data_IF_525596965752
#
_entry.id   IF_525596965752
#
_cell.length_a   1.000
_cell.length_b   1.000
_cell.length_c   1.000
_cell.angle_alpha   90.00
_cell.angle_beta   90.00
_cell.angle_gamma   90.00
#
_symmetry.space_group_name_H-M   'P 1'
#
loop_
_entity.id
_entity.type
_entity.pdbx_description
1 polymer ?
#
# COMPACT_ATOMS: atom_id res chain seq x y z
N UNK A 1 21.62 14.70 2.96
CA UNK A 1 20.74 15.19 2.17
C UNK A 1 19.36 15.74 2.90
N UNK A 2 19.11 16.52 3.48
CA UNK A 2 17.97 16.08 4.68
C UNK A 2 16.94 15.48 4.10
N UNK A 3 16.42 14.96 5.39
CA UNK A 3 15.09 14.24 5.64
C UNK A 3 14.09 14.60 6.05
N UNK A 4 12.86 15.13 5.27
CA UNK A 4 11.74 15.34 5.26
C UNK A 4 10.97 13.78 5.41
N UNK A 5 11.00 13.12 6.56
CA UNK A 5 9.68 11.96 6.84
C UNK A 5 8.66 12.64 7.19
N UNK A 6 7.65 13.27 6.90
CA UNK A 6 6.50 13.69 7.48
C UNK A 6 6.05 12.53 7.90
N UNK A 7 5.99 12.39 9.22
CA UNK A 7 4.80 11.56 10.12
C UNK A 7 3.90 10.67 9.99
N UNK A 8 4.22 9.03 9.40
CA UNK A 8 2.26 8.71 9.30
C UNK A 8 2.74 7.74 10.29
N UNK A 9 2.11 8.18 11.27
CA UNK A 9 2.01 7.19 12.84
C UNK A 9 0.61 6.91 12.51
N UNK A 10 0.64 5.34 12.26
CA UNK A 10 -0.73 4.81 12.69
C UNK A 10 -0.75 5.20 14.33
N UNK A 11 -2.16 6.08 14.51
CA UNK A 11 -3.12 5.96 15.88
C UNK A 11 -4.55 4.48 15.52
N UNK A 12 -4.23 3.71 16.61
CA UNK A 12 -5.53 3.03 16.69
C UNK A 12 -5.23 2.50 18.47
N UNK A 13 -6.17 2.58 18.83
CA UNK A 13 -6.87 1.93 20.07
C UNK A 13 -6.85 2.96 20.84
N UNK A 14 -8.02 3.36 21.87
CA UNK A 14 -8.79 2.62 22.62
C UNK A 14 -10.21 3.55 23.18
N UNK A 15 -11.08 2.71 23.22
CA UNK A 15 -12.13 3.24 23.95
C UNK A 15 -12.44 2.67 25.17
N UNK A 16 -12.87 3.30 25.89
CA UNK A 16 -13.16 3.03 27.62
C UNK A 16 -14.39 3.85 27.96
N UNK A 17 -14.81 3.15 28.68
CA UNK A 17 -16.38 3.82 29.24
C UNK A 17 -15.63 3.64 30.84
N UNK A 18 -16.71 4.75 30.96
CA UNK A 18 -17.39 5.09 32.85
C UNK A 18 -16.59 6.56 33.11
N UNK A 19 -16.98 7.12 33.52
CA UNK A 19 -17.81 7.10 34.27
C UNK A 19 -17.96 7.62 35.73
N UNK A 20 -17.95 9.22 36.18
CA UNK A 20 -18.26 9.11 37.46
C UNK A 20 -18.59 11.09 37.21
N UNK A 21 -19.95 10.91 38.07
CA UNK A 21 -20.79 12.21 38.92
C UNK A 21 -19.79 12.93 40.19
N UNK A 22 -19.63 14.32 39.67
CA UNK A 22 -18.99 14.99 41.01
C UNK A 22 -20.10 16.46 40.09
N UNK A 23 -21.35 16.93 41.25
CA UNK A 23 -21.70 17.95 41.61
C UNK A 23 -20.55 19.00 42.60
N UNK A 24 -21.10 20.48 41.71
CA UNK A 24 -20.38 21.63 42.53
C UNK A 24 -21.05 22.85 42.07
N UNK A 25 -21.60 23.33 42.53
CA UNK A 25 -22.69 24.19 42.44
C UNK A 25 -22.19 26.06 42.70
N UNK A 26 -21.77 26.51 41.90
CA UNK A 26 -21.56 28.35 42.10
C UNK A 26 -21.22 29.26 41.33
N UNK A 27 -21.56 30.35 41.01
CA UNK A 27 -21.31 31.60 41.33
C UNK A 27 -21.31 31.79 39.28
N UNK A 28 -22.36 32.92 38.76
CA UNK A 28 -22.39 33.69 37.67
C UNK A 28 -21.65 34.41 37.71
N UNK A 29 -21.06 34.59 36.37
CA UNK A 29 -20.67 35.64 35.56
C UNK A 29 -20.35 35.55 34.40
N UNK A 30 -21.67 36.24 33.67
CA UNK A 30 -22.27 36.66 32.29
C UNK A 30 -20.29 36.70 31.09
N UNK A 31 -19.88 36.27 30.54
CA UNK A 31 -18.98 36.65 29.66
C UNK A 31 -19.39 36.25 28.20
N UNK A 32 -20.14 37.35 27.35
CA UNK A 32 -20.25 36.91 25.94
C UNK A 32 -19.21 35.48 25.62
N UNK A 33 -20.75 34.81 25.09
CA UNK A 33 -20.47 34.32 23.76
C UNK A 33 -20.47 34.78 22.61
N UNK A 34 -19.75 35.26 21.92
CA UNK A 34 -18.69 35.35 20.96
C UNK A 34 -19.06 33.85 20.26
N UNK A 35 -20.34 33.40 19.87
CA UNK A 35 -19.79 32.46 18.72
C UNK A 35 -18.97 32.42 17.11
N UNK A 36 -17.87 32.52 17.96
CA UNK A 36 -16.85 31.62 16.74
C UNK A 36 -17.37 30.82 16.02
N UNK A 37 -18.47 31.14 14.86
CA UNK A 37 -18.54 30.36 13.69
C UNK A 37 -17.45 30.58 12.99
N UNK A 38 -16.89 29.92 13.02
CA UNK A 38 -15.18 29.53 12.46
C UNK A 38 -15.59 29.48 10.74
N UNK A 39 -15.63 30.57 10.37
CA UNK A 39 -15.56 30.53 8.85
C UNK A 39 -14.95 29.00 8.13
N UNK A 40 -15.33 27.57 8.24
CA UNK A 40 -14.73 26.57 7.52
C UNK A 40 -14.81 26.61 6.47
N UNK A 41 -13.79 27.99 5.68
CA UNK A 41 -13.94 27.94 4.37
C UNK A 41 -13.75 26.26 3.57
N UNK A 42 -14.87 25.92 2.92
CA UNK A 42 -15.34 25.11 2.73
C UNK A 42 -14.74 24.98 0.84
N UNK A 43 -13.48 25.91 0.73
CA UNK A 43 -12.94 25.57 -0.77
C UNK A 43 -11.71 25.61 -0.66
N UNK A 44 -11.01 24.96 -1.83
CA UNK A 44 -9.40 25.57 -1.66
C UNK A 44 -8.86 25.60 -3.42
N UNK A 45 -7.68 26.17 -3.26
CA UNK A 45 -7.29 26.67 -4.41
C UNK A 45 -6.94 25.23 -5.52
N UNK A 46 -6.45 25.52 -6.92
CA UNK A 46 -6.66 24.45 -7.49
C UNK A 46 -4.82 24.14 -7.03
N UNK A 47 -3.86 25.35 -6.86
CA UNK A 47 -2.54 25.00 -6.47
C UNK A 47 -1.99 24.35 -5.50
N UNK A 48 -3.09 24.47 -4.11
CA UNK A 48 -3.43 23.65 -3.21
C UNK A 48 -3.81 22.11 -3.55
N UNK A 49 -4.71 22.03 -4.98
CA UNK A 49 -4.91 20.66 -5.20
C UNK A 49 -3.79 19.96 -5.81
N UNK A 50 -3.44 20.58 -6.44
CA UNK A 50 -2.31 20.03 -7.55
C UNK A 50 -0.62 19.98 -6.93
N UNK A 51 -0.37 20.43 -5.54
CA UNK A 51 0.52 20.44 -4.59
C UNK A 51 0.53 18.92 -3.96
N UNK A 52 -0.64 18.73 -3.24
CA UNK A 52 -1.37 17.56 -2.99
C UNK A 52 -1.32 16.69 -3.72
N UNK A 53 -1.19 16.72 -5.10
CA UNK A 53 -1.77 15.27 -6.29
C UNK A 53 -0.17 14.91 -6.38
N UNK A 54 0.66 15.99 -6.33
CA UNK A 54 2.15 15.38 -6.03
C UNK A 54 2.76 14.54 -5.66
N UNK A 55 2.41 14.84 -3.98
CA UNK A 55 2.50 13.99 -2.79
C UNK A 55 1.49 12.95 -2.92
N UNK A 56 0.42 12.31 -3.19
CA UNK A 56 -0.36 11.88 -3.95
C UNK A 56 0.22 10.91 -4.63
N UNK A 57 0.61 11.47 -5.67
CA UNK A 57 1.14 10.60 -6.95
C UNK A 57 2.36 10.04 -6.08
N UNK A 58 3.45 10.49 -6.03
CA UNK A 58 4.64 10.52 -5.31
C UNK A 58 4.46 8.99 -3.96
N UNK A 59 3.60 9.49 -3.49
CA UNK A 59 3.05 8.09 -2.07
C UNK A 59 2.13 6.91 -2.79
N UNK A 60 1.30 6.35 -3.95
CA UNK A 60 0.90 5.82 -4.89
C UNK A 60 2.29 5.22 -5.40
N UNK A 61 3.15 6.26 -6.27
CA UNK A 61 3.90 5.28 -7.45
C UNK A 61 4.80 4.69 -6.17
N UNK A 62 5.32 5.04 -4.90
CA UNK A 62 6.19 4.32 -4.28
C UNK A 62 5.69 3.40 -3.36
N UNK A 63 4.70 3.24 -2.76
CA UNK A 63 4.09 2.83 -1.89
C UNK A 63 2.71 1.73 -2.38
N UNK A 64 2.74 1.65 -3.79
CA UNK A 64 1.71 1.15 -4.60
C UNK A 64 0.12 0.69 -4.00
N UNK A 65 -0.16 1.89 -3.11
CA UNK A 65 -1.66 1.59 -2.33
C UNK A 65 -2.11 3.00 -2.48
N UNK A 66 -3.53 2.73 -2.53
CA UNK A 66 -4.08 4.69 -2.01
C UNK A 66 -4.48 4.73 -0.79
N UNK A 67 -3.49 5.48 -0.22
CA UNK A 67 -4.03 6.01 1.41
C UNK A 67 -5.26 6.18 1.59
N UNK A 68 -5.69 5.98 2.75
CA UNK A 68 -7.50 6.46 3.89
C UNK A 68 -7.60 8.17 2.90
N UNK A 69 -6.41 8.92 3.62
CA UNK A 69 -6.80 10.31 3.49
C UNK A 69 -5.56 11.03 2.64
N UNK A 70 -5.98 12.22 2.23
CA UNK A 70 -5.12 13.02 1.99
C UNK A 70 -4.92 14.33 2.72
N UNK A 71 -3.70 14.71 2.64
CA UNK A 71 -3.69 16.35 3.54
C UNK A 71 -4.01 17.15 2.14
N UNK A 72 -4.67 18.42 2.20
CA UNK A 72 -4.94 19.53 1.07
C UNK A 72 -5.15 20.91 2.28
N UNK A 73 -3.62 21.23 2.29
CA UNK A 73 -3.10 22.62 3.07
C UNK A 73 -3.63 21.85 4.31
N UNK A 74 -4.72 22.38 5.29
CA UNK A 74 -4.64 21.90 6.58
C UNK A 74 -6.09 20.74 6.96
N UNK A 75 -6.23 20.78 5.71
CA UNK A 75 -7.68 19.82 5.46
C UNK A 75 -7.33 18.19 5.13
N UNK A 76 -7.84 17.55 6.01
CA UNK A 76 -7.48 15.86 5.96
C UNK A 76 -8.62 15.27 5.05
N UNK A 77 -8.35 14.87 4.11
CA UNK A 77 -9.64 14.53 3.02
C UNK A 77 -9.80 13.36 2.81
N UNK A 78 -10.57 12.16 2.53
CA UNK A 78 -11.03 11.28 1.64
C UNK A 78 -10.49 11.03 0.97
N UNK A 79 -9.50 10.23 0.27
CA UNK A 79 -9.11 9.68 -0.73
C UNK A 79 -10.01 10.12 -1.88
N UNK A 80 -11.78 9.72 -1.78
CA UNK A 80 -12.86 10.03 -2.48
C UNK A 80 -12.78 11.17 -2.40
N UNK A 81 -13.43 11.64 -1.19
CA UNK A 81 -13.16 13.67 -1.80
C UNK A 81 -11.70 13.84 -2.85
N UNK A 82 -10.75 13.26 -2.65
CA UNK A 82 -9.80 14.32 -3.22
C UNK A 82 -9.74 13.52 -4.68
N UNK A 83 -10.64 12.57 -4.66
CA UNK A 83 -11.01 12.40 -6.27
C UNK A 83 -11.34 13.54 -6.92
N UNK A 84 -12.82 13.91 -6.56
CA UNK A 84 -13.23 14.55 -7.01
C UNK A 84 -12.48 16.18 -7.04
N UNK A 85 -11.79 16.39 -6.18
CA UNK A 85 -11.38 17.82 -6.29
C UNK A 85 -10.43 17.77 -7.52
N UNK A 86 -9.50 16.61 -7.70
CA UNK A 86 -8.48 16.62 -8.59
C UNK A 86 -9.52 16.59 -10.20
N UNK A 87 -10.53 15.93 -10.08
CA UNK A 87 -11.44 15.90 -11.36
C UNK A 87 -11.68 17.17 -11.41
N UNK A 88 -12.29 17.76 -10.67
CA UNK A 88 -12.41 19.30 -10.93
C UNK A 88 -11.69 19.87 -11.43
N UNK A 89 -10.31 20.11 -10.78
CA UNK A 89 -9.40 20.90 -10.89
C UNK A 89 -8.93 20.86 -12.50
N UNK A 90 -8.74 19.47 -13.02
CA UNK A 90 -8.38 19.18 -14.39
C UNK A 90 -9.56 19.80 -15.61
N UNK A 91 -10.84 19.84 -14.81
CA UNK A 91 -11.69 20.41 -15.84
C UNK A 91 -12.05 22.04 -15.50
N UNK A 92 -11.29 22.80 -14.66
CA UNK A 92 -10.95 24.16 -14.70
C UNK A 92 -9.89 24.42 -15.52
N UNK A 93 -8.95 23.57 -14.91
CA UNK A 93 -7.69 24.20 -15.83
C UNK A 93 -7.44 23.79 -17.46
N UNK A 94 -8.65 22.84 -18.01
CA UNK A 94 -8.83 22.41 -19.12
C UNK A 94 -9.84 23.63 -19.74
N UNK A 95 -10.71 24.21 -18.83
CA UNK A 95 -11.55 25.80 -19.60
C UNK A 95 -10.59 26.85 -19.40
N UNK A 96 -9.21 26.99 -18.65
CA UNK A 96 -8.86 28.09 -18.12
C UNK A 96 -9.92 28.68 -17.32
N UNK A 97 -10.16 28.20 -16.08
CA UNK A 97 -11.00 28.89 -15.04
C UNK A 97 -9.73 28.50 -13.62
N UNK A 98 -9.77 29.36 -13.38
CA UNK A 98 -8.63 29.66 -11.89
C UNK A 98 -9.59 29.73 -10.69
N UNK A 99 -10.79 29.63 -10.66
CA UNK A 99 -11.62 29.36 -9.68
C UNK A 99 -11.19 28.32 -8.04
N UNK A 100 -11.33 28.94 -7.14
CA UNK A 100 -11.26 27.99 -5.99
C UNK A 100 -12.37 26.48 -5.91
N UNK A 101 -12.10 25.86 -5.68
CA UNK A 101 -13.59 24.64 -5.77
C UNK A 101 -13.63 24.20 -4.34
N UNK A 102 -14.94 24.19 -4.52
CA UNK A 102 -15.88 23.47 -3.27
C UNK A 102 -15.56 21.87 -2.99
N UNK A 103 -15.25 21.98 -1.35
CA UNK A 103 -14.93 20.55 -1.20
C UNK A 103 -16.09 19.87 -0.88
N UNK A 104 -16.23 18.58 -1.26
CA UNK A 104 -17.49 17.28 -1.02
C UNK A 104 -16.61 16.60 -0.23
N UNK A 105 -17.38 16.67 1.30
CA UNK A 105 -17.06 15.52 2.25
C UNK A 105 -18.49 14.31 2.09
N UNK A 106 -17.52 13.39 2.74
CA UNK A 106 -18.37 12.66 2.74
C UNK A 106 -19.00 11.29 1.95
N UNK A 107 -18.27 11.26 0.55
CA UNK A 107 -17.78 10.83 -0.85
C UNK A 107 -17.96 9.04 -0.27
N UNK A 108 -18.91 8.68 -0.85
CA UNK A 108 -18.84 6.86 -0.63
C UNK A 108 -18.44 6.23 -1.72
N UNK A 109 -17.96 4.89 -1.32
CA UNK A 109 -17.57 4.23 -2.78
C UNK A 109 -18.32 3.14 -2.93
N UNK A 110 -18.76 2.24 -3.98
CA UNK A 110 -19.32 1.41 -4.48
C UNK A 110 -18.44 0.26 -4.07
N UNK A 111 -18.83 -1.40 -4.03
CA UNK A 111 -18.40 -2.52 -4.11
C UNK A 111 -17.17 -2.75 -4.71
N UNK A 112 -16.33 -3.24 -4.47
CA UNK A 112 -14.62 -3.46 -4.86
C UNK A 112 -15.22 -4.44 -6.01
N UNK A 113 -14.44 -4.22 -7.43
CA UNK A 113 -14.49 -4.90 -8.57
C UNK A 113 -13.31 -5.14 -8.77
N UNK A 114 -13.06 -6.60 -9.91
CA UNK A 114 -11.96 -6.50 -10.47
C UNK A 114 -11.91 -5.19 -11.69
N UNK A 115 -10.55 -5.02 -12.08
CA UNK A 115 -10.02 -3.68 -12.75
C UNK A 115 -9.57 -4.66 -14.01
N UNK A 116 -9.22 -4.09 -15.38
CA UNK A 116 -8.58 -4.43 -16.33
C UNK A 116 -7.02 -4.15 -16.04
N UNK A 117 -6.42 -4.48 -17.11
CA UNK A 117 -4.65 -3.87 -16.98
C UNK A 117 -5.28 -2.89 -18.14
N UNK A 118 -4.63 -1.33 -17.66
CA UNK A 118 -4.50 -0.48 -18.29
C UNK A 118 -3.40 -0.02 -18.89
N UNK A 119 -2.96 0.36 -20.13
CA UNK A 119 -0.99 0.68 -20.60
C UNK A 119 -1.75 1.16 -21.87
N UNK A 120 -1.83 2.76 -21.73
CA UNK A 120 -2.43 3.52 -22.43
C UNK A 120 -1.78 5.11 -22.17
N UNK A 121 -1.83 5.55 -23.40
CA UNK A 121 -1.26 7.42 -23.59
C UNK A 121 -2.23 8.15 -23.90
N UNK A 122 -3.08 8.80 -22.46
CA UNK A 122 -4.30 9.50 -22.92
C UNK A 122 -3.79 10.89 -23.00
N UNK A 123 -4.50 11.24 -24.43
CA UNK A 123 -4.58 12.76 -24.75
C UNK A 123 -4.97 13.84 -23.69
N UNK A 124 -4.65 15.13 -23.61
CA UNK A 124 -5.87 16.37 -22.39
C UNK A 124 -7.87 15.43 -22.51
N UNK A 125 -7.67 15.67 -23.99
CA UNK A 125 -9.22 15.93 -24.35
C UNK A 125 -10.18 14.62 -23.71
N UNK A 126 -9.13 13.11 -23.58
CA UNK A 126 -9.69 12.19 -22.94
C UNK A 126 -9.69 12.11 -21.69
N UNK A 127 -8.41 13.02 -21.00
CA UNK A 127 -8.58 12.29 -19.43
C UNK A 127 -9.89 13.72 -18.86
N UNK A 128 -9.76 14.91 -19.50
CA UNK A 128 -10.89 15.60 -19.44
C UNK A 128 -12.37 15.03 -19.79
N UNK A 129 -12.64 14.22 -20.51
CA UNK A 129 -13.91 13.69 -20.83
C UNK A 129 -14.77 12.43 -19.51
N UNK A 130 -13.27 11.77 -18.82
CA UNK A 130 -12.91 10.98 -17.59
C UNK A 130 -13.36 11.57 -16.18
N UNK A 131 -13.09 13.20 -16.38
CA UNK A 131 -12.88 13.88 -15.14
C UNK A 131 -13.95 14.46 -14.97
N UNK A 132 -15.15 15.10 -16.22
CA UNK A 132 -16.40 15.38 -16.24
C UNK A 132 -17.24 14.18 -15.82
N UNK A 133 -16.51 12.73 -16.27
CA UNK A 133 -18.01 11.81 -15.94
C UNK A 133 -17.33 11.56 -14.52
N UNK A 134 -16.56 11.41 -13.70
CA UNK A 134 -16.57 11.28 -12.30
C UNK A 134 -17.32 12.39 -11.51
N UNK A 135 -17.02 13.41 -11.79
CA UNK A 135 -17.80 15.20 -11.49
C UNK A 135 -19.23 14.58 -11.63
N UNK A 136 -20.01 14.29 -12.39
CA UNK A 136 -20.95 14.46 -13.23
C UNK A 136 -21.51 13.16 -12.21
N UNK A 137 -20.59 11.73 -11.87
CA UNK A 137 -21.38 10.76 -11.08
C UNK A 137 -21.40 11.04 -9.64
N UNK A 138 -20.06 11.75 -8.96
CA UNK A 138 -20.27 12.23 -8.03
C UNK A 138 -21.62 13.32 -7.16
N UNK A 139 -21.68 14.28 -8.50
CA UNK A 139 -22.65 15.13 -7.88
C UNK A 139 -23.81 14.78 -7.95
N UNK A 140 -24.49 13.74 -8.72
CA UNK A 140 -25.69 12.58 -8.83
C UNK A 140 -25.74 11.81 -7.97
N UNK A 141 -24.81 10.75 -7.66
CA UNK A 141 -25.35 10.01 -6.41
C UNK A 141 -24.06 9.68 -5.50
N UNK A 142 -23.39 11.07 -5.08
CA UNK A 142 -23.06 11.28 -3.94
C UNK A 142 -21.55 10.04 -3.21
N UNK A 143 -21.22 9.45 -4.59
CA UNK A 143 -20.50 8.51 -4.62
C UNK A 143 -19.15 8.20 -5.73
N UNK A 144 -17.83 7.65 -5.48
CA UNK A 144 -17.10 7.56 -6.45
C UNK A 144 -17.76 6.52 -7.66
N UNK A 145 -17.41 6.96 -9.10
CA UNK A 145 -17.60 5.40 -9.56
C UNK A 145 -16.84 4.26 -9.19
N UNK A 146 -17.22 3.07 -9.39
CA UNK A 146 -16.03 1.82 -9.35
C UNK A 146 -15.39 1.96 -10.11
N UNK A 147 -15.54 2.02 -11.60
CA UNK A 147 -14.85 2.38 -12.53
C UNK A 147 -15.22 3.26 -13.81
N UNK A 148 -14.31 3.98 -14.07
CA UNK A 148 -14.56 4.13 -15.50
C UNK A 148 -14.83 3.04 -16.98
N UNK A 149 -15.86 3.12 -17.68
CA UNK A 149 -16.08 2.34 -19.14
C UNK A 149 -15.45 2.81 -20.42
N UNK A 150 -14.31 2.88 -20.68
CA UNK A 150 -13.64 2.96 -21.88
C UNK A 150 -14.56 2.47 -22.86
N UNK A 151 -14.30 3.03 -24.36
CA UNK A 151 -15.03 2.87 -25.30
C UNK A 151 -14.82 1.12 -25.94
N UNK A 152 -13.42 0.57 -25.56
CA UNK A 152 -12.99 -0.76 -25.68
C UNK A 152 -13.75 -1.67 -24.50
N UNK A 153 -14.71 -1.27 -23.83
CA UNK A 153 -15.01 -1.96 -22.64
C UNK A 153 -14.39 -2.21 -21.64
N UNK A 154 -13.04 -2.09 -21.71
CA UNK A 154 -12.02 -1.90 -20.63
C UNK A 154 -12.44 -1.21 -19.71
N UNK A 155 -12.77 -1.27 -18.05
CA UNK A 155 -12.89 -0.50 -17.02
C UNK A 155 -11.54 -0.56 -16.53
N UNK A 156 -11.58 0.83 -15.61
CA UNK A 156 -10.42 1.76 -15.48
C UNK A 156 -10.86 1.83 -13.61
N UNK A 157 -10.28 0.86 -12.86
CA UNK A 157 -11.16 0.90 -11.72
C UNK A 157 -10.70 2.15 -10.88
N UNK A 158 -11.49 2.68 -9.98
CA UNK A 158 -11.18 3.63 -8.90
C UNK A 158 -10.29 3.99 -8.30
N UNK A 159 -9.19 3.09 -8.43
CA UNK A 159 -7.89 3.13 -7.43
C UNK A 159 -6.84 3.84 -8.61
N UNK A 160 -6.96 3.01 -9.67
CA UNK A 160 -6.13 3.73 -11.01
C UNK A 160 -6.78 5.06 -11.70
N UNK A 161 -8.08 5.84 -11.00
CA UNK A 161 -8.44 6.34 -11.75
C UNK A 161 -7.53 8.39 -10.41
N UNK A 162 -7.51 7.20 -9.22
CA UNK A 162 -6.90 8.16 -8.40
C UNK A 162 -5.42 8.25 -8.73
N UNK A 163 -4.40 7.69 -9.07
CA UNK A 163 -3.13 7.08 -9.61
C UNK A 163 -3.11 8.01 -10.69
N UNK A 164 -4.58 7.99 -11.46
CA UNK A 164 -3.89 8.52 -13.27
C UNK A 164 -4.13 10.11 -12.78
N UNK A 165 -5.24 10.77 -12.09
CA UNK A 165 -5.40 11.80 -11.68
C UNK A 165 -4.33 12.57 -10.89
N UNK A 166 -3.86 12.41 -9.97
CA UNK A 166 -2.84 12.76 -9.35
C UNK A 166 -0.79 12.37 -10.31
N UNK A 167 -0.99 11.34 -11.01
CA UNK A 167 0.16 11.72 -11.64
C UNK A 167 -0.49 12.43 -12.66
N UNK A 168 -1.29 13.13 -13.09
CA UNK A 168 -1.43 14.13 -14.33
C UNK A 168 -1.45 15.82 -13.72
N UNK A 169 -2.03 15.80 -12.52
CA UNK A 169 -1.42 16.77 -11.70
C UNK A 169 -1.02 17.03 -11.33
N UNK A 170 0.44 15.81 -10.95
CA UNK A 170 1.84 16.41 -10.56
C UNK A 170 2.86 16.72 -11.32
N UNK A 171 2.69 16.41 -12.92
CA UNK A 171 2.80 17.26 -14.24
C UNK A 171 2.59 18.24 -14.70
N UNK A 172 1.46 18.65 -13.84
CA UNK A 172 0.88 20.19 -14.23
C UNK A 172 1.96 21.37 -13.75
N UNK A 173 1.86 22.31 -14.78
CA UNK A 173 2.75 23.90 -14.51
C UNK A 173 1.94 24.99 -14.74
N UNK A 174 2.16 25.56 -13.69
CA UNK A 174 1.37 26.75 -13.09
C UNK A 174 -0.12 26.22 -13.41
N UNK A 175 -1.14 26.64 -14.82
CA UNK A 175 -2.14 26.73 -15.26
C UNK A 175 -2.57 24.96 -16.57
N UNK A 176 -0.92 24.67 -17.01
CA UNK A 176 -1.42 24.38 -18.26
C UNK A 176 -0.95 22.72 -17.67
N UNK A 177 -1.90 21.93 -18.00
CA UNK A 177 -2.20 20.59 -18.13
C UNK A 177 -1.32 20.02 -19.12
N UNK A 178 -0.78 19.18 -18.83
CA UNK A 178 0.23 17.96 -19.92
C UNK A 178 -0.79 17.41 -21.41
N UNK A 179 0.16 17.87 -22.58
CA UNK A 179 -1.09 17.47 -23.39
C UNK A 179 -1.08 15.49 -23.56
N UNK A 180 -0.10 15.20 -23.13
CA UNK A 180 -0.38 13.56 -22.56
C UNK A 180 -0.11 12.80 -21.34
N UNK A 181 -0.71 11.59 -20.79
CA UNK A 181 -0.50 11.26 -19.88
C UNK A 181 -0.47 9.97 -20.22
N UNK A 182 0.87 9.39 -19.69
CA UNK A 182 0.45 7.19 -20.11
C UNK A 182 0.48 6.70 -18.37
N UNK A 183 -0.18 6.09 -18.93
CA UNK A 183 -0.89 5.52 -17.91
C UNK A 183 -0.67 3.82 -17.70
N UNK A 184 0.53 2.83 -17.08
CA UNK A 184 0.64 1.71 -16.94
C UNK A 184 0.22 0.89 -15.69
N UNK A 185 -1.03 0.42 -15.64
CA UNK A 185 -1.20 -0.22 -14.45
C UNK A 185 -1.91 -1.61 -15.05
N UNK A 186 -1.11 -2.75 -14.69
CA UNK A 186 -1.84 -4.35 -14.12
C UNK A 186 -2.90 -4.48 -13.78
N UNK A 187 -4.36 -5.56 -14.30
CA UNK A 187 -5.11 -5.80 -13.57
C UNK A 187 -4.61 -6.87 -12.20
N UNK A 188 -3.39 -7.44 -12.35
CA UNK A 188 -3.07 -7.77 -10.71
C UNK A 188 -1.48 -7.24 -9.76
N UNK A 189 -1.88 -5.37 -10.58
CA UNK A 189 -0.87 -4.38 -10.20
C UNK A 189 -1.37 -4.44 -8.79
N UNK A 190 0.06 -3.96 -7.56
CA UNK A 190 -0.76 -3.78 -6.61
C UNK A 190 -1.48 -2.66 -5.90
N UNK A 191 -1.71 -1.61 -6.57
CA UNK A 191 -2.73 -0.34 -7.25
C UNK A 191 -3.51 -0.50 -7.01
N UNK A 192 -3.92 -1.89 -8.02
CA UNK A 192 -5.46 -2.45 -8.40
C UNK A 192 -6.02 -3.20 -7.15
N UNK A 193 -5.34 -3.83 -5.89
CA UNK A 193 -5.50 -5.11 -5.43
C UNK A 193 -4.85 -4.64 -4.00
N UNK A 194 -5.52 -3.32 -3.27
CA UNK A 194 -4.96 -3.13 -2.17
C UNK A 194 -3.77 -3.00 -1.63
N UNK A 195 -2.44 -2.88 -2.34
CA UNK A 195 -1.48 -3.46 -2.08
C UNK A 195 -1.09 -4.53 -2.64
N UNK A 196 -1.22 -5.45 -2.28
CA UNK A 196 -1.32 -6.84 -3.25
C UNK A 196 -0.88 -7.10 -4.67
N UNK A 197 0.31 -7.63 -4.42
CA UNK A 197 1.11 -7.72 -5.71
C UNK A 197 0.35 -9.30 -6.24
N UNK A 198 -0.51 -9.47 -7.10
CA UNK A 198 -1.17 -10.68 -7.33
C UNK A 198 -0.69 -11.76 -8.21
N UNK A 199 0.24 -10.94 -9.31
CA UNK A 199 0.96 -11.81 -10.46
C UNK A 199 1.76 -12.27 -9.78
N UNK A 200 2.97 -11.96 -8.17
CA UNK A 200 3.48 -12.78 -7.76
C UNK A 200 2.84 -14.23 -6.68
N UNK A 201 1.57 -14.57 -6.61
CA UNK A 201 0.80 -15.63 -5.98
C UNK A 201 0.87 -16.59 -6.95
N UNK A 202 0.81 -17.55 -6.64
CA UNK A 202 0.79 -19.17 -7.14
C UNK A 202 -0.49 -19.64 -6.84
N UNK A 203 -0.81 -20.63 -7.66
CA UNK A 203 -2.08 -21.77 -6.59
C UNK A 203 -0.98 -22.87 -6.17
N UNK A 204 -1.36 -22.83 -4.96
CA UNK A 204 -1.26 -24.62 -4.79
C UNK A 204 -1.67 -26.04 -5.42
N UNK A 205 -0.41 -26.35 -6.20
CA UNK A 205 -0.77 -27.98 -6.68
C UNK A 205 -1.24 -29.38 -6.01
N UNK A 206 -1.38 -28.98 -4.71
CA UNK A 206 -1.98 -29.90 -3.63
C UNK A 206 -0.63 -30.92 -3.76
N UNK A 207 0.59 -30.78 -3.82
CA UNK A 207 1.56 -31.56 -4.12
C UNK A 207 2.12 -32.20 -2.07
N UNK A 208 2.91 -32.72 -1.64
CA UNK A 208 3.59 -33.34 -0.53
C UNK A 208 4.49 -31.55 -0.10
N UNK A 209 3.70 -31.39 1.04
CA UNK A 209 4.65 -30.42 1.98
C UNK A 209 5.23 -30.64 2.65
N UNK A 210 6.01 -31.42 3.00
CA UNK A 210 6.95 -32.04 3.62
C UNK A 210 8.48 -31.44 3.58
N UNK A 211 8.72 -31.05 2.44
CA UNK A 211 10.51 -30.63 2.02
C UNK A 211 9.73 -29.12 2.04
N UNK A 212 8.53 -28.35 2.49
CA UNK A 212 8.18 -27.17 2.72
C UNK A 212 8.04 -26.92 4.15
N UNK A 213 8.23 -27.61 5.16
CA UNK A 213 8.04 -27.62 6.49
C UNK A 213 9.00 -28.36 7.11
N UNK A 214 10.05 -28.80 6.18
CA UNK A 214 11.54 -29.34 6.92
C UNK A 214 12.35 -28.52 7.65
N UNK A 215 12.74 -28.61 8.60
CA UNK A 215 13.77 -27.89 9.62
C UNK A 215 15.43 -28.48 8.48
N UNK A 216 16.16 -27.35 8.66
CA UNK A 216 17.71 -27.57 7.93
C UNK A 216 18.91 -26.90 9.25
N UNK A 217 19.71 -26.31 8.74
CA UNK A 217 20.43 -25.81 9.67
C UNK A 217 20.51 -24.58 9.44
N UNK A 218 20.14 -23.88 8.24
CA UNK A 218 19.84 -22.28 7.88
C UNK A 218 18.39 -22.17 8.37
N UNK A 219 17.77 -23.13 8.35
CA UNK A 219 15.90 -23.08 8.61
C UNK A 219 15.65 -23.82 9.75
N UNK A 220 16.23 -23.77 10.77
CA UNK A 220 15.61 -24.45 12.30
C UNK A 220 14.77 -24.49 12.93
N UNK A 221 13.69 -24.79 12.18
CA UNK A 221 12.45 -24.60 12.57
C UNK A 221 12.12 -25.34 13.62
N UNK A 222 12.62 -26.20 13.72
CA UNK A 222 12.44 -26.99 15.38
C UNK A 222 13.08 -26.81 16.58
N UNK A 223 14.09 -25.55 16.43
CA UNK A 223 14.41 -25.13 17.91
C UNK A 223 13.73 -24.30 18.53
N UNK A 224 13.85 -24.54 19.80
CA UNK A 224 12.98 -23.97 21.31
C UNK A 224 13.08 -22.41 20.83
N UNK A 225 13.97 -21.78 21.02
CA UNK A 225 14.06 -20.42 20.85
C UNK A 225 12.99 -19.92 19.59
N UNK A 226 13.13 -20.60 18.51
CA UNK A 226 12.27 -20.29 17.09
C UNK A 226 10.71 -20.65 17.32
N UNK A 227 10.53 -21.32 17.82
CA UNK A 227 8.74 -22.34 18.08
C UNK A 227 8.24 -21.18 19.40
N UNK A 228 9.54 -20.35 20.37
CA UNK A 228 8.67 -19.79 21.47
C UNK A 228 8.52 -18.23 20.97
N UNK A 229 9.77 -17.85 20.02
CA UNK A 229 9.13 -16.91 19.78
C UNK A 229 8.08 -16.49 18.10
N UNK A 230 8.23 -17.56 17.37
CA UNK A 230 6.92 -17.74 16.99
C UNK A 230 5.63 -17.71 17.18
N UNK A 231 5.88 -18.70 18.39
CA UNK A 231 4.04 -18.63 19.36
C UNK A 231 3.87 -17.33 19.84
N UNK A 232 4.94 -16.70 20.72
CA UNK A 232 4.58 -15.21 20.96
C UNK A 232 3.80 -14.86 19.78
N UNK A 233 4.79 -14.18 18.80
CA UNK A 233 3.90 -13.40 17.80
C UNK A 233 2.47 -13.61 17.10
N UNK A 234 2.60 -15.04 17.55
CA UNK A 234 1.31 -15.66 16.61
C UNK A 234 -0.23 -15.69 18.10
N UNK A 235 0.47 -15.45 19.44
CA UNK A 235 -0.38 -15.47 20.38
C UNK A 235 -1.87 -15.26 20.15
N UNK A 236 -3.08 -15.54 20.35
CA UNK A 236 -4.24 -15.55 20.23
C UNK A 236 -4.69 -14.82 18.86
N UNK A 237 -3.72 -15.24 17.77
CA UNK A 237 -4.00 -15.54 16.28
C UNK A 237 -4.79 -16.61 16.30
N UNK A 238 -6.03 -16.63 15.26
CA UNK A 238 -6.69 -18.26 14.81
C UNK A 238 -6.13 -18.44 13.44
N UNK A 239 -6.50 -16.99 12.95
CA UNK A 239 -6.04 -17.61 11.28
C UNK A 239 -4.55 -17.56 10.91
N UNK A 240 -4.44 -18.79 10.16
CA UNK A 240 -2.90 -18.81 8.74
C UNK A 240 -2.41 -17.53 8.31
N UNK A 241 -3.51 -17.07 7.93
CA UNK A 241 -3.31 -15.49 7.27
C UNK A 241 -2.90 -14.88 8.17
N UNK A 242 -3.55 -14.63 8.61
CA UNK A 242 -3.25 -13.57 10.52
C UNK A 242 -1.86 -13.82 10.66
N UNK A 243 -1.29 -15.11 10.99
CA UNK A 243 -0.32 -15.57 11.60
C UNK A 243 1.01 -15.26 10.53
N UNK A 244 0.81 -16.01 9.61
CA UNK A 244 1.99 -15.39 8.20
C UNK A 244 1.85 -13.84 8.53
N UNK A 245 0.77 -13.27 8.61
CA UNK A 245 1.00 -11.30 8.41
C UNK A 245 1.76 -10.97 9.77
N UNK A 246 1.38 -11.17 10.44
CA UNK A 246 2.07 -11.07 11.81
C UNK A 246 3.95 -11.57 12.24
N UNK A 247 3.84 -12.78 11.63
CA UNK A 247 5.48 -13.19 11.39
C UNK A 247 6.22 -12.21 10.31
N UNK A 248 6.09 -12.11 9.54
CA UNK A 248 5.99 -10.94 8.54
C UNK A 248 5.89 -9.61 8.93
N UNK A 249 4.98 -8.86 9.12
CA UNK A 249 5.25 -7.26 10.42
C UNK A 249 6.10 -8.09 11.41
N UNK A 250 6.06 -8.66 11.94
CA UNK A 250 7.41 -8.86 13.43
C UNK A 250 8.88 -8.96 12.33
N UNK A 251 9.17 -9.44 11.86
CA UNK A 251 10.69 -9.46 10.87
C UNK A 251 10.71 -8.84 10.17
N UNK A 252 9.86 -7.82 9.23
CA UNK A 252 10.40 -6.45 8.66
C UNK A 252 10.16 -5.17 9.76
N UNK A 253 9.70 -4.96 10.82
CA UNK A 253 10.16 -4.15 11.61
C UNK A 253 11.22 -4.54 12.76
N UNK A 254 11.85 -5.43 12.71
CA UNK A 254 13.01 -6.25 13.98
C UNK A 254 14.28 -6.75 13.45
N UNK A 255 14.07 -6.85 11.69
CA UNK A 255 15.32 -7.46 11.02
C UNK A 255 16.01 -6.11 9.55
N UNK A 256 16.86 -5.79 9.93
CA UNK A 256 17.20 -4.72 9.55
C UNK A 256 18.08 -5.38 8.25
N UNK A 257 18.09 -4.84 7.24
CA UNK A 257 18.80 -5.25 5.96
C UNK A 257 20.87 -4.80 6.19
N UNK A 258 21.24 -6.32 5.75
CA UNK A 258 22.80 -5.73 5.54
C UNK A 258 23.21 -6.28 4.01
N UNK A 259 23.84 -5.23 3.80
CA UNK A 259 24.81 -6.07 2.44
C UNK A 259 25.83 -7.11 3.00
N UNK A 260 26.10 -8.01 2.66
CA UNK A 260 26.86 -9.08 2.01
C UNK A 260 26.28 -10.51 1.18
N UNK A 261 27.18 -11.30 0.39
CA UNK A 261 26.63 -12.03 -0.38
C UNK A 261 26.45 -13.67 0.42
N UNK A 262 25.41 -14.47 -0.19
CA UNK A 262 25.31 -15.53 0.34
C UNK A 262 24.28 -15.91 2.18
N UNK A 263 24.06 -17.03 2.48
CA UNK A 263 24.01 -16.77 4.34
C UNK A 263 25.13 -16.68 4.72
N UNK A 264 25.29 -16.17 6.12
CA UNK A 264 26.48 -15.59 6.80
C UNK A 264 25.73 -16.22 8.02
N UNK A 265 24.87 -16.15 8.42
CA UNK A 265 23.74 -16.21 9.70
C UNK A 265 22.63 -17.54 9.85
N UNK A 266 21.89 -17.86 8.97
CA UNK A 266 20.54 -18.86 8.70
C UNK A 266 19.88 -17.77 9.60
N UNK A 267 18.27 -18.54 9.61
CA UNK A 267 17.46 -18.11 10.09
C UNK A 267 17.77 -17.50 11.86
N UNK A 268 17.94 -18.69 12.79
CA UNK A 268 18.35 -18.50 13.66
C UNK A 268 19.50 -16.75 14.36
N UNK A 269 20.16 -17.25 13.86
CA UNK A 269 21.20 -16.12 14.40
C UNK A 269 20.57 -14.18 13.94
N UNK A 270 20.28 -14.50 12.61
CA UNK A 270 19.41 -13.48 11.93
C UNK A 270 18.70 -12.84 12.55
N UNK A 271 17.49 -13.56 13.47
CA UNK A 271 16.56 -13.25 14.40
C UNK A 271 17.16 -12.64 16.11
N UNK A 272 18.58 -13.16 16.11
CA UNK A 272 19.02 -12.84 17.00
C UNK A 272 19.33 -11.37 16.96
N UNK A 273 20.49 -11.40 15.73
CA UNK A 273 21.42 -10.36 15.32
C UNK A 273 20.54 -9.21 14.96
N UNK A 274 18.91 -9.39 14.75
CA UNK A 274 18.02 -8.58 14.14
C UNK A 274 18.47 -7.93 13.15
N UNK A 275 19.37 -8.36 12.54
CA UNK A 275 20.20 -8.54 11.03
C UNK A 275 20.41 -9.08 9.84
N UNK A 276 20.12 -9.12 8.48
CA UNK A 276 20.45 -10.27 7.71
C UNK A 276 20.50 -9.53 6.27
N UNK A 277 21.30 -10.05 5.11
CA UNK A 277 20.70 -10.09 3.28
C UNK A 277 19.54 -10.65 3.39
N UNK A 278 18.86 -10.63 1.91
CA UNK A 278 17.70 -10.76 1.52
C UNK A 278 17.77 -12.76 1.61
N UNK A 279 19.07 -13.41 1.76
CA UNK A 279 18.92 -14.85 2.13
C UNK A 279 18.51 -15.22 3.32
N UNK A 280 19.15 -14.44 3.98
CA UNK A 280 19.14 -14.84 5.34
C UNK A 280 17.93 -14.11 6.48
N UNK A 281 17.35 -13.31 5.80
CA UNK A 281 16.51 -12.63 5.89
C UNK A 281 14.94 -13.65 5.53
N UNK A 282 15.21 -13.99 4.72
CA UNK A 282 14.18 -15.31 4.28
C UNK A 282 14.49 -16.53 4.95
N UNK A 283 15.85 -17.11 5.44
CA UNK A 283 15.69 -17.86 6.14
C UNK A 283 15.25 -17.91 7.43
N UNK A 284 15.61 -16.38 7.95
CA UNK A 284 13.93 -16.02 9.37
C UNK A 284 12.91 -16.40 9.53
N UNK A 285 12.13 -15.54 8.41
CA UNK A 285 10.72 -15.87 7.83
C UNK A 285 10.02 -17.04 7.94
N UNK A 286 11.05 -17.87 7.22
CA UNK A 286 10.47 -19.45 7.10
C UNK A 286 11.09 -19.91 8.15
N UNK A 287 12.36 -19.86 9.16
CA UNK A 287 11.95 -20.44 10.43
C UNK A 287 10.60 -20.62 11.66
N UNK A 288 10.56 -19.17 11.54
CA UNK A 288 9.43 -18.92 11.92
C UNK A 288 8.08 -19.42 11.47
N UNK A 289 7.59 -19.48 10.15
CA UNK A 289 6.88 -19.96 9.79
C UNK A 289 6.38 -21.21 9.57
N UNK A 290 8.08 -21.85 9.35
CA UNK A 290 7.81 -23.45 9.80
C UNK A 290 7.32 -24.22 10.79
N UNK A 291 7.72 -23.71 11.94
CA UNK A 291 8.04 -23.51 13.25
C UNK A 291 6.37 -23.91 13.79
N UNK A 292 5.53 -23.20 13.46
CA UNK A 292 3.82 -23.18 13.44
C UNK A 292 2.99 -23.94 12.26
N UNK A 293 3.68 -24.44 11.64
CA UNK A 293 3.19 -25.17 10.44
C UNK A 293 2.77 -24.56 9.28
N UNK A 294 3.56 -23.37 8.88
CA UNK A 294 3.02 -22.52 8.02
C UNK A 294 4.17 -22.95 6.82
N UNK A 295 4.00 -23.77 5.64
CA UNK A 295 4.96 -23.92 4.98
C UNK A 295 5.75 -22.98 3.68
N UNK A 296 6.91 -22.94 3.61
CA UNK A 296 7.79 -21.86 2.75
C UNK A 296 8.36 -22.35 1.82
N UNK A 297 8.70 -21.59 0.44
CA UNK A 297 9.39 -21.91 -0.27
C UNK A 297 10.44 -20.09 -0.85
N UNK A 298 11.26 -20.96 -1.04
CA UNK A 298 12.40 -19.94 -1.45
C UNK A 298 12.15 -19.56 -3.20
N UNK A 299 12.35 -18.54 -3.31
CA UNK A 299 12.22 -17.99 -5.29
C UNK A 299 13.20 -17.34 -5.33
N UNK A 300 14.28 -18.15 -6.17
CA UNK A 300 15.56 -17.41 -6.62
C UNK A 300 15.36 -16.84 -7.99
N UNK A 301 15.93 -15.37 -8.08
CA UNK A 301 15.30 -14.21 -9.02
C UNK A 301 16.47 -13.67 -9.16
N UNK A 302 16.15 -12.45 -10.95
CA UNK A 302 17.09 -11.14 -11.13
C UNK A 302 16.05 -10.59 -11.09
N UNK A 303 16.01 -9.63 -9.88
CA UNK A 303 14.93 -8.47 -9.71
C UNK A 303 15.47 -6.85 -10.32
N UNK A 304 14.92 -6.03 -10.75
CA UNK A 304 15.21 -4.47 -11.18
C UNK A 304 14.70 -4.24 -10.25
N UNK A 305 15.68 -3.28 -8.82
CA UNK A 305 15.15 -2.89 -7.62
C UNK A 305 15.03 -1.34 -8.34
N UNK A 306 14.08 -0.76 -7.23
CA UNK A 306 14.06 0.69 -7.63
C UNK A 306 14.84 1.76 -7.45
N UNK A 307 15.90 1.34 -6.58
CA UNK A 307 17.00 2.07 -5.87
C UNK A 307 18.29 1.59 -6.64
N UNK A 308 18.26 0.51 -7.04
CA UNK A 308 19.42 -0.06 -7.18
C UNK A 308 19.85 -0.68 -8.51
N UNK A 309 18.88 -1.25 -9.50
CA UNK A 309 19.00 -1.92 -10.53
C UNK A 309 19.01 -3.05 -10.48
N UNK A 310 19.28 -4.00 -11.73
CA UNK A 310 19.45 -5.35 -11.65
C UNK A 310 20.17 -6.22 -10.49
N UNK A 311 19.76 -6.76 -9.60
CA UNK A 311 20.43 -7.62 -8.49
C UNK A 311 19.65 -9.34 -8.70
N UNK A 312 20.62 -9.79 -8.34
CA UNK A 312 20.46 -11.13 -7.91
C UNK A 312 19.46 -10.84 -6.56
N UNK A 313 18.55 -11.88 -6.16
CA UNK A 313 17.56 -11.68 -5.03
C UNK A 313 16.94 -12.95 -4.21
N UNK A 314 16.30 -13.47 -3.52
CA UNK A 314 15.98 -14.85 -2.29
C UNK A 314 15.21 -13.55 -1.91
N UNK A 315 13.75 -14.32 -2.20
CA UNK A 315 12.54 -13.76 -0.86
C UNK A 315 11.99 -15.03 -1.19
N UNK A 316 10.56 -15.23 -0.72
CA UNK A 316 9.85 -16.06 -0.37
C UNK A 316 8.29 -16.29 -0.72
N UNK A 317 8.01 -17.21 -0.83
CA UNK A 317 6.18 -17.94 -0.47
C UNK A 317 6.15 -18.34 0.49
N UNK A 318 4.74 -18.64 1.27
CA UNK A 318 4.19 -19.19 2.41
C UNK A 318 2.70 -19.54 1.90
N UNK A 319 2.50 -21.17 1.88
CA UNK A 319 1.57 -21.35 1.52
C UNK A 319 0.42 -21.40 2.81
N UNK A 320 -0.48 -20.60 2.42
CA UNK A 320 -1.73 -20.19 3.10
C UNK A 320 -3.11 -20.31 2.86
N UNK A 321 -3.79 -21.28 3.07
CA UNK A 321 -5.06 -22.16 1.96
C UNK A 321 -4.57 -22.55 0.82
N UNK A 322 -5.17 -22.11 -0.29
CA UNK A 322 -4.84 -22.88 -1.66
C UNK A 322 -4.02 -21.97 -2.53
N UNK A 323 -2.84 -20.80 -1.78
CA UNK A 323 -2.49 -19.86 -2.60
C UNK A 323 -0.92 -20.00 -1.83
N UNK A 324 0.06 -19.93 -2.55
CA UNK A 324 1.45 -19.27 -2.21
C UNK A 324 1.21 -18.02 -2.33
N UNK A 325 1.35 -17.08 -1.39
CA UNK A 325 1.56 -15.90 -0.87
C UNK A 325 2.75 -15.39 -0.93
N UNK A 326 3.46 -14.19 -2.05
CA UNK A 326 4.78 -13.45 -1.72
C UNK A 326 5.44 -12.84 -0.62
N UNK A 327 6.08 -13.01 -0.29
CA UNK A 327 6.95 -12.91 1.31
C UNK A 327 8.18 -12.29 0.92
N UNK A 328 8.16 -10.84 1.07
CA UNK A 328 9.99 -10.05 0.20
C UNK A 328 10.17 -9.21 1.49
N UNK A 329 10.35 -9.53 2.88
CA UNK A 329 11.30 -9.09 4.48
C UNK A 329 11.75 -8.06 4.02
N UNK A 330 13.13 -8.04 2.25
CA UNK A 330 14.35 -7.13 2.47
C UNK A 330 13.88 -5.79 2.43
N UNK A 331 12.74 -5.43 1.88
CA UNK A 331 12.65 -3.95 1.99
C UNK A 331 11.21 -3.25 2.70
N UNK A 332 12.13 -2.30 3.21
CA UNK A 332 10.97 -1.85 4.70
C UNK A 332 9.38 -1.25 3.69
N UNK A 333 9.38 -0.70 2.41
CA UNK A 333 7.55 -0.57 2.11
C UNK A 333 7.18 -1.58 1.26
N UNK A 334 7.57 -2.99 1.53
CA UNK A 334 7.03 -4.08 1.41
C UNK A 334 5.84 -4.55 2.25
N UNK A 335 4.93 -5.57 2.00
CA UNK A 335 3.99 -5.99 2.99
C UNK A 335 4.03 -7.49 2.72
N UNK A 336 3.08 -7.94 3.73
CA UNK A 336 2.40 -9.63 3.49
C UNK A 336 1.47 -9.84 1.99
N UNK A 337 2.30 -10.19 1.30
CA UNK A 337 1.31 -10.56 -0.01
C UNK A 337 1.26 -9.00 -0.91
N UNK A 338 2.58 -8.19 -0.83
CA UNK A 338 2.31 -6.87 -1.63
C UNK A 338 3.96 -6.87 -1.78
N UNK A 339 4.44 -6.60 -3.04
CA UNK A 339 5.76 -6.40 -2.89
C UNK A 339 6.49 -5.17 -3.68
N UNK A 340 6.85 -3.85 -3.42
CA UNK A 340 6.98 -2.80 -3.75
C UNK A 340 8.74 -2.49 -4.08
N UNK A 341 9.39 -3.04 -3.61
CA UNK A 341 10.80 -2.72 -3.56
C UNK A 341 11.68 -2.62 -5.15
N UNK A 342 11.18 -3.62 -6.05
CA UNK A 342 11.73 -3.83 -7.35
C UNK A 342 10.43 -4.24 -7.84
N UNK A 343 10.82 -4.13 -9.47
CA UNK A 343 9.91 -4.56 -10.32
C UNK A 343 9.10 -5.84 -10.87
N UNK A 344 8.05 -6.05 -10.15
CA UNK A 344 7.29 -7.36 -10.64
C UNK A 344 7.07 -7.82 -11.87
N UNK A 345 6.84 -6.53 -12.81
CA UNK A 345 6.40 -6.48 -13.97
C UNK A 345 7.71 -7.25 -15.39
N UNK A 346 8.87 -7.21 -14.79
CA UNK A 346 10.38 -7.13 -15.33
C UNK A 346 10.81 -8.65 -15.14
N UNK A 347 10.93 -8.66 -13.69
CA UNK A 347 11.80 -10.06 -12.88
C UNK A 347 11.68 -11.24 -13.43
N UNK A 348 12.85 -12.12 -13.37
CA UNK A 348 13.59 -13.37 -14.07
C UNK A 348 13.43 -14.38 -12.57
N UNK A 349 12.35 -15.03 -13.03
CA UNK A 349 12.73 -16.02 -11.58
C UNK A 349 13.19 -17.10 -12.34
N UNK A 350 14.35 -17.60 -11.50
CA UNK A 350 15.34 -18.75 -11.89
C UNK A 350 15.19 -20.05 -11.46
N UNK A 351 15.00 -20.38 -10.56
CA UNK A 351 14.79 -21.79 -9.41
C UNK A 351 13.37 -21.26 -8.44
N UNK A 352 13.09 -22.54 -8.05
CA UNK A 352 12.19 -22.63 -6.19
C UNK A 352 12.62 -23.98 -5.81
N UNK A 353 13.25 -22.97 -4.66
CA UNK A 353 13.78 -24.00 -3.43
C UNK A 353 13.18 -24.54 -1.99
N UNK A 354 12.62 -25.66 -1.49
CA UNK A 354 12.25 -25.60 -0.48
C UNK A 354 13.54 -25.46 0.91
N UNK A 355 14.66 -25.37 0.03
CA UNK A 355 16.19 -24.64 0.55
C UNK A 355 16.93 -24.07 -0.42
N UNK A 356 17.59 -23.42 0.08
CA UNK A 356 18.33 -22.52 -0.57
C UNK A 356 19.79 -23.53 -0.12
N UNK A 357 20.94 -23.84 -1.70
CA UNK A 357 22.01 -24.25 -1.50
C UNK A 357 23.39 -22.95 -0.80
N UNK A 358 22.75 -21.75 -0.55
CA UNK A 358 23.52 -20.72 0.03
C UNK A 358 22.96 -20.49 0.20
#
# INVERSE_FOLDING_TARGET
VIVFLLIFTLFNIVESVNGEVISGNEGVNGTNITNNNKIVNNSVSQDNIVKSSKTLYNYIDTYKIIPKNVMVNDKNLSSKSFLYLMSKTVIYKYKNDNSDIKIKYGIKSNKNIKGNTIKYKYKTNSYYKIAKYIVNYVDNHNKVPSYYKLLSKKKIKYETLIFMFSKILSKTKKNTLPKTAYINVDKLDAINNNGKTLKLYNKYKKTSLSKYLMSTSWTPSKNSYIKNLAKKITKGIKSKYKKAEAIFNWTINNIEYSYYYNTKYGGKKTIKLKKGNCVDMSHAYAALSRSIGLPTRYIHSRCDFRKSGWLGHIWLQVLVGKKWIPVDISGENNRFGGVVNWNQNTYHRIAIYSETPW
#
